data_IF_309624280331
#
_entry.id   IF_309624280331
#
_cell.length_a   1.000
_cell.length_b   1.000
_cell.length_c   1.000
_cell.angle_alpha   90.00
_cell.angle_beta   90.00
_cell.angle_gamma   90.00
#
_symmetry.space_group_name_H-M   'P 1'
#
loop_
_entity.id
_entity.type
_entity.pdbx_description
1 polymer ?
#
# COMPACT_ATOMS: atom_id res chain seq x y z
N UNK A 1 1.82 -4.55 0.16
CA UNK A 1 2.49 -3.38 -0.70
C UNK A 1 3.37 -4.01 -1.84
N UNK A 2 4.14 -4.18 -1.88
CA UNK A 2 5.48 -4.46 -3.15
C UNK A 2 5.55 -5.56 -2.55
N UNK A 3 6.00 -6.36 -4.26
CA UNK A 3 6.50 -7.62 -3.93
C UNK A 3 8.73 -7.44 -4.28
N UNK A 4 9.19 -5.93 -3.78
CA UNK A 4 10.74 -6.36 -3.77
C UNK A 4 11.57 -5.65 -2.84
N UNK A 5 10.65 -5.86 -1.43
CA UNK A 5 11.63 -5.32 -0.30
C UNK A 5 13.15 -6.15 0.25
N UNK A 6 13.51 -7.23 -0.25
CA UNK A 6 14.16 -7.95 -0.26
C UNK A 6 15.11 -8.20 -1.49
N UNK A 7 16.05 -9.04 -1.50
CA UNK A 7 16.99 -9.81 -2.77
C UNK A 7 16.60 -10.76 -2.70
N UNK A 8 15.16 -11.52 -1.76
CA UNK A 8 14.78 -12.75 -1.97
C UNK A 8 13.35 -12.60 -2.53
N UNK A 9 13.53 -11.32 -2.57
CA UNK A 9 11.87 -11.08 -2.84
C UNK A 9 11.75 -11.82 -4.27
N UNK A 10 9.73 -12.08 -4.70
CA UNK A 10 9.69 -12.63 -5.86
C UNK A 10 10.12 -11.16 -7.21
N UNK A 11 10.03 -10.18 -6.44
CA UNK A 11 10.29 -9.07 -7.73
C UNK A 11 11.89 -8.68 -7.01
N UNK A 12 12.66 -9.64 -6.49
CA UNK A 12 14.32 -9.08 -6.24
C UNK A 12 13.76 -7.68 -5.66
N UNK A 13 15.29 -6.93 -5.11
CA UNK A 13 15.30 -5.51 -4.10
C UNK A 13 14.86 -4.81 -5.35
N UNK A 14 14.14 -3.88 -4.83
CA UNK A 14 14.30 -2.66 -5.57
C UNK A 14 14.30 -1.61 -4.08
N UNK A 15 15.16 -0.83 -4.19
CA UNK A 15 15.35 0.37 -3.10
C UNK A 15 14.01 1.38 -2.79
N UNK A 16 12.90 1.50 -4.04
CA UNK A 16 12.32 2.30 -4.10
C UNK A 16 10.95 1.49 -2.78
N UNK A 17 11.36 0.26 -2.97
CA UNK A 17 10.06 -0.73 -2.19
C UNK A 17 9.66 -0.15 -1.11
N UNK A 18 10.47 0.21 -0.25
CA UNK A 18 10.66 0.71 1.32
C UNK A 18 9.78 1.69 1.56
N UNK A 19 9.82 2.93 0.41
CA UNK A 19 9.28 4.19 0.62
C UNK A 19 7.89 3.83 0.13
N UNK A 20 7.63 3.13 -1.06
CA UNK A 20 6.40 3.52 -1.17
C UNK A 20 5.44 2.13 -0.46
N UNK A 21 5.89 1.31 -0.12
CA UNK A 21 5.24 0.63 1.23
C UNK A 21 4.86 1.32 2.74
N UNK A 22 6.01 2.18 2.90
CA UNK A 22 5.59 3.03 4.17
C UNK A 22 4.03 4.11 3.89
N UNK A 23 4.75 4.50 2.13
CA UNK A 23 3.25 5.07 2.41
C UNK A 23 2.01 4.86 2.12
N UNK A 24 2.03 3.84 1.63
CA UNK A 24 0.64 3.21 1.10
C UNK A 24 0.51 2.28 2.84
N UNK A 25 1.04 2.48 3.99
CA UNK A 25 0.79 1.94 5.31
C UNK A 25 0.45 2.82 5.82
N UNK A 26 0.86 3.72 5.76
CA UNK A 26 0.39 5.12 6.57
C UNK A 26 -0.83 5.47 5.58
N UNK A 27 -1.13 5.72 4.56
CA UNK A 27 -2.48 6.72 3.64
C UNK A 27 -3.69 5.14 4.36
N UNK A 28 -3.15 4.04 4.37
CA UNK A 28 -4.09 2.79 4.75
C UNK A 28 -4.76 3.18 6.03
N UNK A 29 -3.14 3.50 7.27
CA UNK A 29 -3.75 3.23 8.19
C UNK A 29 -4.25 4.52 8.74
N UNK A 30 -4.23 5.59 8.01
CA UNK A 30 -4.68 7.10 8.50
C UNK A 30 -6.21 7.20 7.65
N UNK A 31 -6.67 6.60 6.61
CA UNK A 31 -8.11 6.55 5.97
C UNK A 31 -7.89 7.47 5.05
N UNK A 32 -7.04 7.75 4.49
CA UNK A 32 -6.28 8.75 3.66
C UNK A 32 -6.59 8.58 2.22
N UNK A 33 -7.76 8.52 1.64
CA UNK A 33 -8.04 8.01 -0.20
C UNK A 33 -7.63 8.98 -0.99
N UNK A 34 -7.39 10.52 -0.19
CA UNK A 34 -6.80 11.19 -0.97
C UNK A 34 -5.08 11.19 -1.71
N UNK A 35 -4.29 10.20 -0.37
CA UNK A 35 -2.92 9.91 -0.60
C UNK A 35 -2.76 8.47 -1.22
N UNK A 36 -3.81 7.38 -1.30
CA UNK A 36 -4.41 6.03 -1.91
C UNK A 36 -4.12 6.53 -3.57
N UNK A 37 -4.91 7.87 -3.65
CA UNK A 37 -5.17 8.00 -4.74
C UNK A 37 -4.13 8.51 -5.96
N UNK A 38 -3.24 8.73 -5.05
CA UNK A 38 -1.77 9.87 -5.46
C UNK A 38 -0.38 8.92 -5.77
N UNK A 39 -1.11 7.50 -5.70
CA UNK A 39 -0.08 6.14 -5.66
C UNK A 39 0.39 6.13 -7.32
N UNK A 40 1.01 6.78 -7.38
CA UNK A 40 1.50 6.47 -8.78
C UNK A 40 1.76 4.51 -9.36
N UNK A 41 1.00 4.81 -10.55
CA UNK A 41 0.45 3.78 -11.23
C UNK A 41 1.35 2.72 -11.71
N UNK A 42 2.73 3.66 -12.49
CA UNK A 42 3.62 3.22 -12.99
C UNK A 42 4.88 2.53 -11.61
N UNK A 43 5.41 3.47 -10.70
CA UNK A 43 5.79 2.50 -9.70
C UNK A 43 5.30 1.65 -8.85
N UNK A 44 3.45 1.76 -9.05
CA UNK A 44 3.30 0.18 -7.91
C UNK A 44 3.55 -0.75 -9.43
N UNK A 45 3.20 -0.55 -10.45
CA UNK A 45 3.63 -1.50 -11.45
C UNK A 45 4.83 -2.62 -11.51
N UNK A 46 5.98 -1.77 -11.68
CA UNK A 46 7.41 -1.99 -11.78
C UNK A 46 7.71 -2.59 -10.37
N UNK A 47 7.31 -2.26 -8.80
CA UNK A 47 7.22 -3.18 -7.75
C UNK A 47 6.17 -3.76 -7.46
N UNK A 48 5.52 -4.46 -8.53
CA UNK A 48 4.66 -5.20 -8.40
C UNK A 48 3.44 -5.59 -7.60
N UNK A 49 3.34 -3.88 -6.90
CA UNK A 49 2.45 -3.64 -5.51
C UNK A 49 0.63 -3.73 -6.16
N UNK A 50 0.44 -5.09 -6.20
CA UNK A 50 -1.13 -5.95 -6.60
C UNK A 50 -2.38 -4.58 -6.07
N UNK A 51 -1.99 -4.46 -4.59
CA UNK A 51 -2.80 -3.87 -4.04
C UNK A 51 -2.84 -2.38 -4.13
N UNK A 52 -2.56 -1.65 -5.40
CA UNK A 52 -3.26 -0.44 -5.67
C UNK A 52 -4.19 -0.05 -6.22
N UNK A 53 -4.46 -1.37 -7.29
CA UNK A 53 -6.15 -1.63 -7.44
C UNK A 53 -7.15 -1.22 -6.80
N UNK A 54 -7.07 -2.01 -6.21
CA UNK A 54 -8.38 -2.33 -4.94
C UNK A 54 -8.17 -1.10 -3.78
N UNK A 55 -7.17 -0.75 -3.61
CA UNK A 55 -6.86 0.74 -2.59
C UNK A 55 -7.84 2.02 -3.91
N UNK A 56 -7.72 1.64 -4.51
CA UNK A 56 -8.14 2.87 -5.29
C UNK A 56 -9.42 3.10 -5.31
N UNK A 57 -10.24 1.76 -5.61
CA UNK A 57 -11.35 1.24 -5.52
C UNK A 57 -12.79 1.76 -4.01
N UNK A 58 -11.37 1.36 -2.80
CA UNK A 58 -11.47 1.68 -1.57
C UNK A 58 -11.42 2.98 -0.95
N UNK A 59 -10.59 3.94 -2.09
CA UNK A 59 -10.59 5.19 -2.00
C UNK A 59 -11.71 6.13 -2.47
N UNK A 60 -12.33 5.77 -3.86
CA UNK A 60 -13.55 6.51 -4.17
C UNK A 60 -14.44 5.88 -3.43
N UNK A 61 -14.73 5.01 -2.94
CA UNK A 61 -15.75 4.53 -2.29
C UNK A 61 -15.85 5.16 -0.82
N UNK A 62 -14.80 5.33 0.00
CA UNK A 62 -14.93 6.14 0.71
C UNK A 62 -14.88 7.83 0.74
N UNK A 63 -14.79 8.64 -0.57
CA UNK A 63 -15.32 9.29 -0.71
C UNK A 63 -16.28 10.09 0.03
N UNK A 64 -16.00 11.34 1.36
CA UNK A 64 -16.97 11.99 1.71
C UNK A 64 -17.54 10.81 2.97
N UNK A 65 -17.20 9.69 3.21
CA UNK A 65 -17.50 8.75 4.34
C UNK A 65 -17.65 9.37 5.62
N UNK A 66 -15.85 10.06 5.92
CA UNK A 66 -15.47 10.56 7.04
C UNK A 66 -15.11 9.36 7.87
N UNK A 67 -14.75 8.09 7.61
CA UNK A 67 -13.99 7.25 7.97
C UNK A 67 -12.68 7.28 9.00
N UNK A 68 -12.86 6.84 10.26
CA UNK A 68 -11.35 6.42 10.51
C UNK A 68 -10.69 5.54 10.18
N UNK A 69 -9.08 5.71 9.96
CA UNK A 69 -7.92 4.67 9.91
C UNK A 69 -7.81 3.96 10.69
N UNK A 70 -7.48 2.78 10.80
CA UNK A 70 -6.63 2.14 11.85
C UNK A 70 -5.44 1.08 10.86
N UNK A 71 -4.16 1.08 10.75
CA UNK A 71 -3.48 -0.15 10.61
C UNK A 71 -3.08 -0.72 11.10
N UNK A 72 -3.36 -2.54 11.26
CA UNK A 72 -3.70 -3.93 12.46
C UNK A 72 -2.35 -4.50 12.30
N UNK A 73 -2.11 -4.62 10.80
CA UNK A 73 -0.83 -5.21 10.59
C UNK A 73 0.18 -4.58 9.55
N UNK A 74 1.53 -4.73 9.64
CA UNK A 74 2.30 -4.09 8.35
C UNK A 74 3.77 -5.26 8.68
N UNK A 75 3.92 -6.01 7.77
CA UNK A 75 5.00 -7.03 7.44
C UNK A 75 5.73 -7.10 6.33
N UNK A 76 6.69 -7.40 6.22
CA UNK A 76 7.25 -8.07 4.73
C UNK A 76 8.18 -9.30 5.20
N UNK A 77 7.58 -10.74 5.43
CA UNK A 77 8.68 -11.61 5.99
C UNK A 77 9.25 -12.30 4.87
N UNK A 78 8.18 -12.16 3.81
CA UNK A 78 8.96 -12.96 2.61
C UNK A 78 9.63 -11.61 1.32
N UNK A 79 9.87 -10.70 2.00
CA UNK A 79 10.26 -9.63 0.62
C UNK A 79 9.20 -9.30 0.12
N UNK A 80 7.74 -9.38 0.57
CA UNK A 80 6.46 -9.01 0.35
C UNK A 80 5.78 -8.29 0.88
N UNK A 81 5.24 -6.81 0.68
CA UNK A 81 4.69 -5.84 1.94
C UNK A 81 3.08 -6.48 2.37
N UNK A 82 2.96 -6.61 3.21
CA UNK A 82 1.12 -7.10 3.88
C UNK A 82 0.60 -6.08 4.87
N UNK A 83 -0.26 -5.73 4.77
CA UNK A 83 -1.42 -4.81 5.39
C UNK A 83 -2.31 -5.69 5.99
N UNK A 84 -3.42 -4.48 7.06
CA UNK A 84 -4.25 -5.05 7.00
C UNK A 84 -4.72 -3.61 7.70
N UNK A 85 -5.95 -3.28 7.08
CA UNK A 85 -6.35 -2.03 8.16
C UNK A 85 -7.94 -1.90 8.23
N UNK A 86 -8.66 -1.79 8.83
CA UNK A 86 -9.77 -1.13 9.07
C UNK A 86 -9.82 0.01 9.02
N UNK A 87 -11.04 0.67 8.12
CA UNK A 87 -11.98 1.61 8.09
C UNK A 87 -13.31 1.49 8.57
N UNK A 88 -13.69 2.96 9.19
CA UNK A 88 -15.10 2.45 10.41
C UNK A 88 -15.36 4.18 10.18
#
# INVERSE_FOLDING_TARGET
GSACRTVKAPGYLDERAAGFDAEAARALGAADAAALLALEPELAYELKAAGRAPWQVLAGAAEDADLDGRLLFEDAPYGVGYFVAAWS
#
